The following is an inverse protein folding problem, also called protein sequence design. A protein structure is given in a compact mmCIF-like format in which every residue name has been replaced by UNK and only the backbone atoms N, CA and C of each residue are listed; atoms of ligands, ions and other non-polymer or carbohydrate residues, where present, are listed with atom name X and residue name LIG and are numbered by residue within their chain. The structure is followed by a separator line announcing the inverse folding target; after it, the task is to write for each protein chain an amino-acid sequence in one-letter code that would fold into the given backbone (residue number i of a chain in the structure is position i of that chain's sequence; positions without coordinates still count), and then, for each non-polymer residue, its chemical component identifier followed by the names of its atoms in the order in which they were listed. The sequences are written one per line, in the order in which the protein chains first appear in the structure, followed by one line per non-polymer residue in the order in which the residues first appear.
data_IF_112475695500
#
_entry.id   IF_112475695500
#
_cell.length_a   1.000
_cell.length_b   1.000
_cell.length_c   1.000
_cell.angle_alpha   90.00
_cell.angle_beta   90.00
_cell.angle_gamma   90.00
#
_symmetry.space_group_name_H-M   'P 1'
#
loop_
_entity.id
_entity.type
_entity.pdbx_description
1 polymer ?
#
# COMPACT_ATOMS: atom_id res chain seq x y z
N UNK A 1 -19.08 6.65 -28.67
CA UNK A 1 -18.03 7.33 -27.68
C UNK A 1 -17.97 6.87 -26.11
N UNK A 2 -17.09 5.91 -25.36
CA UNK A 2 -17.49 5.38 -24.65
C UNK A 2 -16.73 6.36 -23.16
N UNK A 3 -17.59 6.81 -21.89
CA UNK A 3 -16.52 8.01 -21.19
C UNK A 3 -15.34 7.94 -20.79
N UNK A 4 -14.66 8.48 -20.38
CA UNK A 4 -13.26 8.44 -20.33
C UNK A 4 -12.89 7.73 -18.61
N UNK A 5 -11.69 6.82 -18.54
CA UNK A 5 -11.43 5.93 -17.94
C UNK A 5 -11.82 6.35 -16.31
N UNK A 6 -11.46 7.56 -16.29
CA UNK A 6 -11.94 8.36 -14.97
C UNK A 6 -13.09 8.12 -14.49
N UNK A 7 -14.51 7.77 -14.78
CA UNK A 7 -15.74 7.61 -14.76
C UNK A 7 -16.12 5.98 -13.98
N UNK A 8 -15.13 5.67 -13.81
CA UNK A 8 -15.94 4.90 -12.92
C UNK A 8 -16.75 5.49 -11.94
N UNK A 9 -18.08 5.94 -11.75
CA UNK A 9 -19.08 6.63 -11.06
C UNK A 9 -19.56 5.53 -9.70
N UNK A 10 -18.98 6.00 -8.91
CA UNK A 10 -19.35 5.09 -7.64
C UNK A 10 -20.00 6.13 -6.75
N UNK A 11 -21.39 6.20 -7.71
CA UNK A 11 -22.08 7.02 -6.35
C UNK A 11 -22.61 7.12 -5.70
N UNK A 12 -22.45 8.00 -4.26
CA UNK A 12 -22.50 8.20 -3.94
C UNK A 12 -23.87 7.55 -2.86
N UNK A 13 -24.70 7.25 -3.99
CA UNK A 13 -26.02 5.98 -3.12
C UNK A 13 -25.43 5.17 -1.86
N UNK A 14 -25.45 4.99 -1.13
CA UNK A 14 -25.37 3.65 0.06
C UNK A 14 -26.08 2.32 -1.73
N UNK A 15 -25.08 1.98 -1.62
CA UNK A 15 -25.24 0.49 -2.47
C UNK A 15 -25.64 -0.67 -1.60
N UNK A 16 -26.92 -0.91 -1.52
CA UNK A 16 -27.48 -2.40 -0.75
C UNK A 16 -26.91 -3.26 -1.73
N UNK A 17 -25.13 -3.24 -0.96
CA UNK A 17 -24.39 -4.20 -1.63
C UNK A 17 -24.74 -5.98 -0.96
N UNK A 18 -25.85 -6.01 -0.44
CA UNK A 18 -26.07 -7.61 0.21
C UNK A 18 -27.63 -7.86 -0.06
N UNK A 19 -28.55 -6.57 -0.65
CA UNK A 19 -29.48 -6.95 -1.08
C UNK A 19 -30.69 -8.10 -0.26
N UNK A 20 -30.94 -9.15 -0.31
CA UNK A 20 -31.63 -10.34 0.89
C UNK A 20 -30.37 -10.73 1.81
N UNK A 21 -29.34 -10.67 1.64
CA UNK A 21 -28.31 -11.13 2.95
C UNK A 21 -28.13 -10.16 4.27
N UNK A 22 -28.47 -9.20 3.80
CA UNK A 22 -28.75 -7.74 4.47
C UNK A 22 -28.87 -7.96 6.23
N UNK A 23 -29.76 -8.47 6.44
CA UNK A 23 -30.25 -8.81 7.42
C UNK A 23 -29.28 -9.92 8.47
N UNK A 24 -28.85 -10.89 7.69
CA UNK A 24 -27.75 -11.63 7.91
C UNK A 24 -26.18 -11.06 8.69
N UNK A 25 -25.92 -10.50 7.19
CA UNK A 25 -24.56 -9.53 7.62
C UNK A 25 -24.59 -8.70 8.83
N UNK A 26 -25.90 -7.81 8.72
CA UNK A 26 -25.65 -6.98 9.85
C UNK A 26 -25.54 -7.85 11.55
N UNK A 27 -26.26 -8.64 11.64
CA UNK A 27 -26.37 -9.42 12.35
C UNK A 27 -25.17 -10.50 12.70
N UNK A 28 -24.63 -10.94 11.84
CA UNK A 28 -23.47 -11.39 12.02
C UNK A 28 -22.33 -9.97 12.30
N UNK A 29 -22.39 -9.09 12.05
CA UNK A 29 -21.77 -7.75 12.39
C UNK A 29 -22.03 -6.96 13.79
N UNK A 30 -22.78 -7.26 14.03
CA UNK A 30 -23.44 -7.06 15.65
C UNK A 30 -22.88 -8.32 16.81
N UNK A 31 -23.07 -9.43 16.12
CA UNK A 31 -21.96 -10.49 17.24
C UNK A 31 -20.41 -10.32 17.17
N UNK A 32 -19.85 -9.59 16.32
CA UNK A 32 -18.87 -9.69 16.09
C UNK A 32 -18.11 -9.10 17.59
N UNK A 33 -17.34 -9.51 18.17
CA UNK A 33 -16.66 -8.89 19.24
C UNK A 33 -15.86 -7.42 19.24
N UNK A 34 -14.99 -7.35 17.86
CA UNK A 34 -14.17 -6.03 18.15
C UNK A 34 -12.91 -5.79 19.00
N UNK A 35 -12.79 -6.87 19.92
CA UNK A 35 -11.75 -7.31 20.92
C UNK A 35 -10.82 -6.64 20.85
N UNK A 36 -9.76 -6.48 19.74
CA UNK A 36 -9.04 -5.55 19.51
C UNK A 36 -8.73 -4.40 18.62
N UNK A 37 -10.32 -3.69 18.66
CA UNK A 37 -10.24 -2.70 18.25
C UNK A 37 -9.78 -1.75 19.21
N UNK A 38 -9.00 -0.84 19.30
CA UNK A 38 -8.25 0.45 20.30
C UNK A 38 -9.17 0.40 21.41
N UNK A 39 -10.24 1.00 20.83
CA UNK A 39 -11.62 1.46 21.94
C UNK A 39 -12.12 0.60 22.63
N UNK A 40 -12.63 -0.25 22.17
CA UNK A 40 -12.70 -1.59 22.89
C UNK A 40 -12.40 -2.27 23.84
N UNK A 41 -11.10 -2.16 23.52
CA UNK A 41 -10.14 -2.86 24.14
C UNK A 41 -9.66 -2.25 25.86
N UNK A 42 -9.68 -0.59 25.44
CA UNK A 42 -9.12 0.21 26.37
C UNK A 42 -10.27 -0.07 27.45
N UNK A 43 -11.53 0.21 26.89
CA UNK A 43 -13.19 0.23 27.48
C UNK A 43 -13.12 -1.18 28.32
N UNK A 44 -13.02 -2.47 27.82
CA UNK A 44 -12.72 -3.66 28.25
C UNK A 44 -11.11 -4.00 29.85
N UNK A 45 -10.56 -3.52 29.51
CA UNK A 45 -9.23 -3.37 30.43
C UNK A 45 -9.11 -1.90 30.59
N UNK A 46 -9.62 -1.18 32.06
CA UNK A 46 -9.18 0.07 32.12
C UNK A 46 -7.93 -0.11 32.63
N UNK A 47 -7.08 0.86 32.52
CA UNK A 47 -5.81 0.73 32.66
C UNK A 47 -4.74 0.04 32.05
N UNK A 48 -5.34 -1.14 31.61
CA UNK A 48 -4.19 -1.71 30.94
C UNK A 48 -3.51 -1.23 29.79
N UNK A 49 -2.05 -1.55 29.81
CA UNK A 49 -0.88 -0.84 29.24
C UNK A 49 -0.82 -1.20 27.83
N UNK A 50 -0.78 -0.01 26.97
CA UNK A 50 -1.01 0.10 25.01
C UNK A 50 -0.08 -1.53 24.35
N UNK A 51 1.61 -1.32 25.36
CA UNK A 51 1.99 -2.85 24.48
C UNK A 51 1.76 -4.06 24.71
N UNK A 52 0.90 -3.99 25.67
CA UNK A 52 -0.52 -5.44 25.80
C UNK A 52 -1.34 -5.88 24.65
N UNK A 53 -2.17 -4.28 24.60
CA UNK A 53 -3.21 -4.22 23.18
C UNK A 53 -2.42 -4.22 21.78
N UNK A 54 -1.18 -3.78 21.51
CA UNK A 54 -0.14 -3.96 20.43
C UNK A 54 0.41 -5.35 20.31
N UNK A 55 0.73 -6.14 21.24
CA UNK A 55 1.21 -7.76 21.12
C UNK A 55 -0.16 -8.26 20.48
N UNK A 56 -1.39 -8.28 21.26
CA UNK A 56 -2.01 -9.09 21.21
C UNK A 56 -2.62 -9.08 19.64
N UNK A 57 -2.61 -7.52 18.81
CA UNK A 57 -3.03 -6.96 18.13
C UNK A 57 -2.38 -7.46 16.65
N UNK A 58 -1.18 -7.26 17.11
CA UNK A 58 -0.02 -7.61 15.80
C UNK A 58 -0.01 -8.70 15.61
N UNK A 59 -0.20 -9.91 16.70
CA UNK A 59 -0.16 -11.31 16.53
C UNK A 59 -1.57 -11.74 16.03
N UNK A 60 -2.58 -11.15 16.02
CA UNK A 60 -4.17 -11.51 15.43
C UNK A 60 -3.76 -10.91 13.84
N UNK A 61 -2.77 -9.79 13.39
CA UNK A 61 -2.80 -9.33 12.16
C UNK A 61 -1.70 -10.05 11.53
N UNK A 62 -0.83 -10.56 12.17
CA UNK A 62 0.54 -10.97 11.41
C UNK A 62 -0.47 -13.07 11.40
N UNK A 63 -1.28 -13.16 12.12
CA UNK A 63 -1.59 -14.95 12.04
C UNK A 63 -2.59 -14.65 11.03
N UNK A 64 -3.16 -13.91 10.85
CA UNK A 64 -3.90 -13.16 9.75
C UNK A 64 -3.51 -13.24 8.15
N UNK A 65 -2.19 -12.27 7.67
CA UNK A 65 -2.13 -12.77 7.25
C UNK A 65 -1.64 -14.16 6.49
N UNK A 66 -1.67 -15.33 6.62
CA UNK A 66 -1.53 -16.84 6.82
C UNK A 66 0.22 -17.60 5.80
N UNK A 67 1.03 -16.30 5.79
CA UNK A 67 2.14 -16.69 5.19
C UNK A 67 2.86 -15.99 5.76
N UNK A 68 4.06 -17.40 6.00
CA UNK A 68 5.68 -17.01 6.50
C UNK A 68 6.25 -17.72 6.06
N UNK A 69 7.15 -17.76 5.21
CA UNK A 69 8.16 -18.81 4.68
C UNK A 69 8.89 -18.81 4.92
N UNK A 70 9.47 -17.86 5.88
CA UNK A 70 10.95 -17.87 6.99
C UNK A 70 11.84 -17.17 5.92
N UNK A 71 12.94 -16.98 6.83
CA UNK A 71 13.87 -15.93 6.29
C UNK A 71 14.89 -16.84 5.18
N UNK A 72 15.29 -15.95 4.48
CA UNK A 72 16.10 -16.25 3.17
C UNK A 72 16.85 -15.12 2.96
N UNK A 73 18.24 -15.07 2.57
CA UNK A 73 19.52 -14.69 1.95
C UNK A 73 18.51 -14.17 0.81
N UNK A 74 18.82 -12.78 0.62
CA UNK A 74 18.06 -12.14 -0.41
C UNK A 74 19.03 -12.35 -1.87
N UNK A 75 20.24 -12.81 -1.68
CA UNK A 75 21.18 -12.97 -2.96
C UNK A 75 21.10 -11.64 -4.25
N UNK A 76 20.68 -10.73 -3.69
CA UNK A 76 20.63 -9.33 -4.11
C UNK A 76 21.49 -9.04 -5.49
N UNK A 77 20.71 -8.79 -6.39
CA UNK A 77 22.12 -8.62 -7.67
C UNK A 77 21.24 -7.40 -8.62
N UNK A 78 22.64 -6.61 -8.88
CA UNK A 78 22.15 -5.59 -9.76
C UNK A 78 21.81 -6.11 -11.34
N UNK A 79 21.03 -5.29 -11.73
CA UNK A 79 20.91 -6.18 -13.29
C UNK A 79 20.97 -5.44 -14.39
N UNK A 80 20.65 -3.92 -13.63
CA UNK A 80 21.44 -2.38 -14.63
C UNK A 80 21.30 -1.32 -14.09
N UNK A 81 22.26 -0.28 -14.65
CA UNK A 81 22.50 1.04 -13.91
C UNK A 81 22.64 1.64 -14.97
N UNK A 82 22.26 3.15 -14.15
CA UNK A 82 21.69 4.19 -15.14
C UNK A 82 22.03 5.50 -14.16
N UNK A 83 22.75 6.59 -14.46
CA UNK A 83 22.56 7.44 -14.11
C UNK A 83 21.96 8.89 -14.78
N UNK A 84 20.96 9.44 -14.34
CA UNK A 84 19.90 9.82 -15.18
C UNK A 84 19.22 11.44 -14.43
N UNK A 85 19.64 12.82 -14.81
CA UNK A 85 18.34 13.45 -14.32
C UNK A 85 18.76 13.45 -12.55
N UNK A 86 20.07 13.48 -12.09
CA UNK A 86 20.46 13.43 -10.65
C UNK A 86 20.20 12.37 -9.84
N UNK A 87 19.39 11.42 -10.12
CA UNK A 87 19.57 10.25 -9.55
C UNK A 87 20.17 9.13 -10.54
N UNK A 88 20.91 8.17 -10.02
CA UNK A 88 21.44 6.43 -10.11
C UNK A 88 20.04 5.86 -9.52
N UNK A 89 19.97 4.79 -11.01
CA UNK A 89 18.75 3.69 -10.96
C UNK A 89 19.65 2.46 -11.04
N UNK A 90 19.05 1.65 -10.17
CA UNK A 90 19.55 0.42 -10.53
C UNK A 90 18.37 -0.50 -10.75
N UNK A 91 18.16 -1.21 -11.75
CA UNK A 91 17.20 -2.45 -11.96
C UNK A 91 17.46 -3.41 -11.16
N UNK A 92 16.91 -3.66 -10.10
CA UNK A 92 17.78 -5.12 -8.94
C UNK A 92 16.36 -6.31 -9.36
N UNK A 93 17.43 -7.81 -8.48
CA UNK A 93 16.86 -8.44 -8.44
C UNK A 93 16.59 -8.97 -7.30
N UNK A 94 16.32 -9.37 -6.42
CA UNK A 94 16.48 -10.11 -5.17
C UNK A 94 15.75 -11.21 -4.49
N UNK A 95 15.70 -12.47 -3.86
CA UNK A 95 14.67 -13.68 -3.35
C UNK A 95 14.15 -12.97 -2.35
N UNK A 96 13.12 -12.88 -2.31
CA UNK A 96 12.03 -12.65 -1.22
C UNK A 96 11.64 -14.03 -0.11
N UNK A 97 11.57 -15.24 -1.54
CA UNK A 97 11.63 -16.73 -0.63
C UNK A 97 12.28 -17.28 -1.67
N UNK A 98 12.51 -19.09 -1.39
CA UNK A 98 12.92 -20.00 -1.72
C UNK A 98 12.12 -20.24 -3.43
N UNK A 99 11.28 -19.99 -3.46
CA UNK A 99 10.59 -20.22 -5.13
C UNK A 99 9.90 -18.69 -5.67
N UNK A 100 10.53 -17.85 -5.18
CA UNK A 100 9.81 -16.27 -5.56
C UNK A 100 11.13 -15.23 -5.45
N UNK A 101 11.76 -15.03 -6.81
CA UNK A 101 12.18 -13.64 -7.05
C UNK A 101 11.49 -12.23 -7.50
N UNK A 102 12.30 -11.36 -6.85
CA UNK A 102 11.29 -9.87 -7.22
C UNK A 102 12.44 -9.21 -8.17
N UNK A 103 11.73 -8.21 -9.29
CA UNK A 103 12.52 -7.24 -10.00
C UNK A 103 12.23 -6.36 -9.17
N UNK A 104 12.91 -4.89 -9.06
CA UNK A 104 12.74 -3.60 -8.89
C UNK A 104 13.61 -2.75 -9.16
N UNK A 105 13.30 -1.55 -8.74
CA UNK A 105 14.30 -0.23 -8.83
C UNK A 105 14.51 0.36 -7.67
N UNK A 106 15.47 0.52 -7.23
CA UNK A 106 16.46 1.24 -6.30
C UNK A 106 16.59 2.26 -6.71
N UNK A 107 16.72 3.73 -6.58
CA UNK A 107 16.89 4.48 -6.78
C UNK A 107 17.72 5.76 -5.61
N UNK A 108 18.82 5.99 -6.08
CA UNK A 108 19.44 6.93 -5.11
C UNK A 108 19.67 8.32 -5.64
N UNK A 109 19.37 9.10 -4.74
CA UNK A 109 20.34 10.61 -5.45
C UNK A 109 21.56 10.70 -5.38
N UNK A 110 21.90 11.18 -6.52
CA UNK A 110 23.10 11.25 -7.36
C UNK A 110 23.95 12.40 -5.99
N UNK A 111 25.02 12.53 -6.15
CA UNK A 111 25.79 13.47 -5.35
C UNK A 111 25.69 13.89 -3.92
N UNK A 112 24.96 13.24 -3.07
CA UNK A 112 24.89 13.45 -1.43
C UNK A 112 26.01 12.74 -0.64
N UNK A 113 25.81 13.38 0.16
CA UNK A 113 26.39 12.68 1.29
C UNK A 113 25.91 11.05 1.73
N UNK A 114 26.37 10.27 1.83
CA UNK A 114 25.82 8.84 2.33
C UNK A 114 26.67 8.30 3.73
N UNK A 115 25.95 8.01 4.25
CA UNK A 115 23.87 6.89 4.00
C UNK A 115 23.27 7.71 3.91
N UNK A 116 21.83 7.45 3.59
CA UNK A 116 20.65 8.31 3.36
C UNK A 116 19.47 7.40 3.95
N UNK A 117 18.40 8.15 4.36
CA UNK A 117 17.09 7.24 4.65
C UNK A 117 16.79 6.78 3.35
N UNK A 118 16.37 5.34 4.08
CA UNK A 118 15.46 4.85 3.27
C UNK A 118 14.20 4.85 2.91
N UNK A 119 13.61 4.76 1.73
CA UNK A 119 11.72 4.53 1.56
C UNK A 119 11.43 3.07 0.50
N UNK A 120 10.54 2.37 0.85
CA UNK A 120 9.76 1.73 0.26
C UNK A 120 8.66 1.97 -0.32
N UNK A 121 8.73 2.36 -1.53
CA UNK A 121 7.61 3.09 -2.59
C UNK A 121 7.02 2.39 -3.37
N UNK A 122 4.76 2.18 -2.80
CA UNK A 122 4.19 1.35 -2.81
C UNK A 122 3.27 1.84 -4.24
N UNK A 123 3.17 1.22 -5.50
CA UNK A 123 2.41 1.95 -6.59
C UNK A 123 0.63 1.66 -6.16
N UNK A 124 -0.45 2.52 -6.76
CA UNK A 124 -1.42 2.38 -6.23
C UNK A 124 -2.18 0.43 -7.14
N UNK A 125 -3.20 0.77 -6.92
CA UNK A 125 -3.85 -1.56 -7.54
C UNK A 125 -5.18 -0.39 -8.23
N UNK A 126 -5.34 1.04 -8.44
CA UNK A 126 -6.55 1.16 -9.41
C UNK A 126 -5.90 1.34 -10.69
N UNK A 127 -6.54 1.54 -11.61
CA UNK A 127 -6.06 1.47 -13.03
C UNK A 127 -5.47 0.05 -14.15
N UNK A 128 -4.71 0.41 -14.97
CA UNK A 128 -4.21 -1.04 -15.57
C UNK A 128 -2.95 -1.97 -14.36
N UNK A 129 -3.19 -2.93 -14.66
CA UNK A 129 -2.62 -4.00 -13.78
C UNK A 129 -1.57 -4.12 -14.92
N UNK A 130 -1.19 -4.10 -16.12
CA UNK A 130 -0.07 -4.56 -16.78
C UNK A 130 1.23 -3.72 -16.69
N UNK A 131 1.20 -2.64 -15.74
CA UNK A 131 2.25 -1.45 -15.45
C UNK A 131 1.99 -1.46 -13.74
N UNK A 132 2.88 -1.89 -12.79
CA UNK A 132 2.57 -1.65 -11.49
C UNK A 132 4.04 -0.16 -11.07
N UNK A 133 5.60 -0.99 -11.01
CA UNK A 133 6.53 -0.39 -10.60
C UNK A 133 6.52 1.13 -11.74
N UNK A 134 6.44 0.78 -13.50
CA UNK A 134 6.55 1.71 -13.97
C UNK A 134 5.43 3.05 -14.34
N UNK A 135 4.64 3.09 -12.82
CA UNK A 135 3.76 4.02 -12.47
C UNK A 135 4.46 5.29 -11.86
N UNK A 136 4.99 4.93 -11.63
CA UNK A 136 6.04 5.32 -10.07
C UNK A 136 7.50 6.04 -10.20
N UNK A 137 8.03 5.05 -11.35
CA UNK A 137 9.57 5.26 -11.88
C UNK A 137 9.84 5.32 -13.17
N UNK A 138 10.21 6.41 -13.40
CA UNK A 138 10.76 6.30 -15.03
C UNK A 138 11.57 5.52 -15.65
N UNK A 139 11.12 4.30 -16.44
CA UNK A 139 11.92 3.73 -16.46
C UNK A 139 12.64 4.13 -18.16
N UNK A 140 12.46 5.06 -18.33
CA UNK A 140 13.16 5.62 -19.96
C UNK A 140 12.36 5.05 -21.10
N UNK A 141 11.22 4.44 -20.58
CA UNK A 141 10.09 4.21 -21.70
C UNK A 141 8.26 4.40 -20.75
N UNK A 142 7.82 5.09 -21.91
CA UNK A 142 6.19 5.46 -21.55
C UNK A 142 4.85 4.96 -22.83
N UNK A 143 3.79 4.82 -22.22
CA UNK A 143 2.85 4.46 -22.76
C UNK A 143 1.63 5.56 -22.42
N UNK A 144 0.48 6.27 -23.19
CA UNK A 144 -0.55 6.45 -23.15
C UNK A 144 -1.15 6.67 -21.58
N UNK A 145 -1.19 5.13 -21.75
CA UNK A 145 -2.07 4.81 -20.22
C UNK A 145 -1.33 4.88 -19.01
N UNK A 146 0.14 5.31 -18.80
CA UNK A 146 0.64 5.21 -17.46
C UNK A 146 0.74 7.17 -17.99
N UNK A 147 0.85 7.77 -18.82
CA UNK A 147 0.61 9.55 -18.97
C UNK A 147 -0.51 9.92 -18.18
N UNK A 148 -1.82 9.19 -18.54
CA UNK A 148 -3.14 9.71 -17.85
C UNK A 148 -3.11 9.67 -16.77
N UNK A 149 -2.39 7.89 -16.42
CA UNK A 149 -3.00 7.65 -15.01
C UNK A 149 -1.84 9.14 -14.38
N UNK A 150 -0.57 8.89 -14.53
CA UNK A 150 0.58 10.01 -14.02
C UNK A 150 -0.13 11.19 -13.73
N UNK A 151 -0.72 11.93 -14.83
CA UNK A 151 -0.99 12.97 -14.94
C UNK A 151 -2.76 13.06 -13.58
N UNK A 152 -2.82 12.18 -13.49
CA UNK A 152 -4.84 12.00 -13.11
C UNK A 152 -4.45 11.91 -11.33
N UNK A 153 -3.45 10.92 -11.32
CA UNK A 153 -2.85 10.66 -9.51
C UNK A 153 -1.81 11.33 -9.21
N UNK A 154 -0.64 11.62 -10.15
CA UNK A 154 0.76 12.00 -9.42
C UNK A 154 1.11 13.59 -10.22
N UNK A 155 0.16 14.63 -10.37
CA UNK A 155 0.58 15.59 -11.42
C UNK A 155 1.54 15.03 -12.16
N UNK A 156 1.70 14.63 -13.15
CA UNK A 156 2.42 13.83 -14.26
C UNK A 156 3.81 13.71 -13.81
N UNK A 157 4.14 13.48 -12.29
CA UNK A 157 5.62 13.32 -11.56
C UNK A 157 5.62 10.99 -11.76
N UNK A 158 6.86 10.80 -11.50
CA UNK A 158 7.22 9.82 -10.68
C UNK A 158 7.49 9.75 -9.22
N UNK A 159 6.60 9.50 -8.74
CA UNK A 159 6.41 9.87 -7.21
C UNK A 159 7.58 9.00 -6.29
N UNK A 160 8.16 7.81 -6.85
CA UNK A 160 9.01 7.50 -6.24
C UNK A 160 10.60 8.12 -6.58
N UNK A 161 10.68 8.81 -7.74
CA UNK A 161 11.54 9.64 -8.42
C UNK A 161 11.47 11.22 -7.28
N UNK A 162 10.28 11.70 -6.95
CA UNK A 162 10.36 12.86 -6.20
C UNK A 162 10.71 12.72 -5.08
N UNK A 163 10.38 11.62 -4.38
CA UNK A 163 11.28 11.16 -2.57
C UNK A 163 12.96 10.89 -3.36
N UNK A 164 13.15 10.41 -4.60
CA UNK A 164 14.88 10.10 -4.60
C UNK A 164 15.54 11.67 -4.79
N UNK A 165 14.60 12.46 -5.28
CA UNK A 165 15.06 14.02 -5.35
C UNK A 165 15.33 14.73 -4.33
N UNK A 166 14.18 14.18 -3.19
CA UNK A 166 14.32 14.52 -2.01
C UNK A 166 15.32 13.71 -1.14
N UNK A 167 16.43 13.38 -1.37
CA UNK A 167 17.61 12.90 -0.36
C UNK A 167 16.83 11.54 0.04
N UNK A 168 16.30 10.61 0.01
CA UNK A 168 16.17 9.20 -0.29
C UNK A 168 16.60 8.21 -0.95
N UNK A 169 17.15 6.99 -0.32
CA UNK A 169 17.41 5.87 -0.90
C UNK A 169 15.92 5.39 -1.44
N UNK A 170 15.36 5.16 -2.32
CA UNK A 170 13.73 4.73 -2.84
C UNK A 170 14.16 3.15 -3.07
N UNK A 171 13.50 1.60 -2.73
CA UNK A 171 13.19 0.85 -3.53
C UNK A 171 11.81 0.48 -3.81
N UNK A 172 11.38 0.20 -5.35
CA UNK A 172 10.00 -0.22 -5.77
C UNK A 172 9.85 -1.39 -6.06
N UNK A 173 9.05 -2.08 -6.09
CA UNK A 173 8.91 -3.74 -6.89
C UNK A 173 7.04 -3.49 -7.12
N UNK A 174 6.75 -4.75 -8.09
CA UNK A 174 5.45 -4.75 -8.31
C UNK A 174 4.86 -5.18 -7.60
N UNK A 175 3.50 -4.84 -7.06
CA UNK A 175 2.60 -6.07 -6.13
C UNK A 175 2.40 -7.18 -7.17
N UNK A 176 2.23 -8.62 -6.67
CA UNK A 176 1.28 -9.28 -7.19
C UNK A 176 0.33 -9.55 -8.02
N UNK A 177 0.28 -9.58 -9.49
CA UNK A 177 -0.94 -9.36 -10.47
C UNK A 177 -0.40 -7.95 -11.20
N UNK A 178 0.67 -7.40 -10.63
CA UNK A 178 0.51 -6.15 -11.26
C UNK A 178 2.23 -6.29 -12.09
N UNK A 179 2.30 -5.61 -13.40
CA UNK A 179 3.87 -5.30 -14.25
C UNK A 179 4.16 -6.54 -14.30
N UNK A 180 5.64 -6.98 -13.97
CA UNK A 180 6.39 -8.02 -14.72
C UNK A 180 5.78 -9.52 -14.02
N UNK A 181 4.55 -9.25 -12.91
CA UNK A 181 3.91 -9.97 -12.09
C UNK A 181 2.75 -10.44 -12.20
N UNK A 182 2.45 -10.27 -13.37
CA UNK A 182 0.80 -10.84 -14.53
C UNK A 182 1.06 -12.68 -14.35
N UNK A 183 -0.06 -12.54 -14.16
CA UNK A 183 0.22 -14.71 -14.21
C UNK A 183 -0.15 -14.46 -16.07
N UNK A 184 0.90 -14.73 -16.58
CA UNK A 184 1.47 -14.65 -18.03
C UNK A 184 1.21 -16.60 -18.34
N UNK A 185 0.81 -16.74 -19.86
CA UNK A 185 0.45 -18.05 -20.22
C UNK A 185 -1.02 -18.70 -19.44
N UNK A 186 -1.18 -17.98 -18.98
CA UNK A 186 -2.93 -18.25 -18.28
C UNK A 186 -4.00 -17.76 -19.04
N UNK A 187 -5.37 -18.19 -19.53
CA UNK A 187 -6.67 -18.19 -19.62
C UNK A 187 -6.56 -16.93 -20.86
N UNK A 188 -5.40 -17.23 -21.78
CA UNK A 188 -5.68 -15.98 -22.78
C UNK A 188 -4.88 -15.13 -22.47
N UNK A 189 -4.00 -14.82 -21.54
CA UNK A 189 -2.69 -14.24 -21.17
C UNK A 189 -1.33 -14.81 -21.99
N UNK A 190 -0.49 -13.71 -22.95
CA UNK A 190 0.55 -14.35 -23.68
C UNK A 190 1.63 -14.68 -22.56
N UNK A 191 2.25 -15.84 -23.02
CA UNK A 191 3.64 -16.35 -22.55
C UNK A 191 4.39 -15.36 -22.53
N UNK A 192 4.79 -14.33 -23.15
CA UNK A 192 5.81 -13.37 -23.36
C UNK A 192 4.65 -12.08 -24.21
N UNK A 193 5.07 -10.91 -23.57
CA UNK A 193 4.67 -9.61 -23.97
C UNK A 193 5.17 -8.63 -23.34
N UNK A 194 5.38 -7.33 -24.54
CA UNK A 194 6.01 -5.84 -24.04
C UNK A 194 4.72 -5.05 -23.77
N UNK A 195 4.03 -4.75 -22.70
CA UNK A 195 2.85 -3.95 -22.65
C UNK A 195 3.16 -2.06 -23.16
N UNK A 196 4.17 -2.18 -23.41
CA UNK A 196 5.12 -0.50 -23.78
C UNK A 196 4.70 -0.64 -25.35
N UNK A 197 4.67 -1.68 -25.80
CA UNK A 197 4.81 -2.11 -27.20
C UNK A 197 3.13 -2.15 -28.19
N UNK A 198 2.40 -2.38 -26.80
CA UNK A 198 0.77 -2.46 -27.01
C UNK A 198 0.40 -1.37 -27.71
N UNK A 199 -0.57 -1.55 -28.50
CA UNK A 199 -1.95 -0.12 -28.97
C UNK A 199 -2.85 -0.42 -28.00
N UNK A 200 -3.10 0.99 -27.41
CA UNK A 200 -4.78 0.73 -26.09
C UNK A 200 -4.93 0.22 -26.38
N UNK A 201 -6.12 -0.71 -27.69
CA UNK A 201 -7.08 -1.33 -27.67
C UNK A 201 -6.66 -2.78 -27.31
N UNK A 202 -5.35 -3.17 -27.73
CA UNK A 202 -4.64 -4.66 -27.57
C UNK A 202 -4.36 -4.33 -26.04
N UNK A 203 -3.89 -3.60 -25.06
CA UNK A 203 -3.58 -2.76 -24.04
C UNK A 203 -5.10 -3.26 -22.96
N UNK A 204 -5.89 -2.69 -23.28
CA UNK A 204 -7.27 -2.76 -22.59
C UNK A 204 -7.87 -4.36 -22.39
N UNK A 205 -7.37 -5.19 -23.73
CA UNK A 205 -7.92 -6.13 -23.81
C UNK A 205 -7.33 -7.14 -23.11
N UNK A 206 -5.74 -7.12 -22.93
CA UNK A 206 -5.12 -7.75 -21.93
C UNK A 206 -5.24 -7.31 -21.05
N UNK A 207 -5.52 -6.32 -20.50
CA UNK A 207 -5.09 -5.51 -18.81
C UNK A 207 -6.85 -5.93 -18.57
N UNK A 208 -8.32 -6.59 -19.13
CA UNK A 208 -9.26 -6.88 -18.51
C UNK A 208 -9.34 -8.59 -18.51
N UNK A 209 -8.26 -8.94 -19.23
CA UNK A 209 -7.91 -10.94 -18.93
C UNK A 209 -7.31 -10.69 -17.74
N UNK A 210 -6.34 -10.10 -17.47
CA UNK A 210 -5.28 -9.71 -16.47
C UNK A 210 -6.28 -9.67 -15.12
N UNK A 211 -7.17 -8.60 -15.20
CA UNK A 211 -8.30 -8.15 -13.98
C UNK A 211 -9.31 -9.84 -13.86
N UNK A 212 -9.47 -9.87 -15.14
CA UNK A 212 -10.47 -11.05 -14.60
C UNK A 212 -9.47 -12.64 -13.77
N UNK A 213 -8.51 -12.87 -14.17
CA UNK A 213 -7.56 -13.78 -13.75
C UNK A 213 -7.24 -13.32 -11.95
N UNK A 214 -7.23 -11.85 -11.71
CA UNK A 214 -7.11 -11.83 -10.45
C UNK A 214 -7.48 -12.62 -9.04
N UNK A 215 -9.02 -12.57 -9.43
CA UNK A 215 -10.12 -13.53 -8.45
C UNK A 215 -9.57 -14.79 -8.17
N UNK A 216 -8.97 -15.45 -9.64
CA UNK A 216 -8.79 -16.40 -9.61
C UNK A 216 -7.35 -17.09 -8.83
N UNK A 217 -6.50 -16.19 -8.84
CA UNK A 217 -5.05 -15.91 -8.47
C UNK A 217 -5.01 -15.89 -7.03
N UNK A 218 -6.24 -14.94 -6.46
CA UNK A 218 -6.80 -14.33 -4.81
C UNK A 218 -6.95 -16.08 -3.95
N UNK A 219 -8.12 -16.58 -5.07
CA UNK A 219 -8.67 -17.89 -4.44
C UNK A 219 -8.00 -18.86 -4.34
N UNK A 220 -7.25 -19.33 -5.69
CA UNK A 220 -5.94 -20.43 -5.61
C UNK A 220 -4.87 -19.93 -4.22
N UNK A 221 -4.79 -18.62 -4.18
CA UNK A 221 -3.30 -18.59 -2.64
C UNK A 221 -4.19 -18.94 -1.75
N UNK A 222 -5.62 -18.48 -1.87
CA UNK A 222 -6.27 -19.03 -0.35
C UNK A 222 -6.58 -19.99 0.20
N UNK A 223 -7.04 -21.68 -1.33
CA UNK A 223 -7.03 -22.63 -1.53
C UNK A 223 -5.56 -23.31 -0.61
N UNK A 224 -4.74 -22.80 -1.17
CA UNK A 224 -3.38 -23.31 -0.82
C UNK A 224 -2.86 -22.51 0.46
N UNK A 225 -3.79 -22.23 1.54
CA UNK A 225 -3.41 -21.66 2.95
C UNK A 225 -2.69 -20.43 3.28
N UNK A 226 -2.36 -19.53 2.16
CA UNK A 226 -2.25 -18.15 2.30
C UNK A 226 -3.30 -17.16 1.48
N UNK A 227 -3.04 -15.73 2.23
CA UNK A 227 -3.73 -14.73 1.49
C UNK A 227 -2.54 -13.59 0.56
N UNK A 228 -3.50 -13.41 -0.59
CA UNK A 228 -3.04 -12.47 -1.44
C UNK A 228 -1.87 -11.15 -0.48
N UNK A 229 -2.97 -10.50 0.39
CA UNK A 229 -2.34 -9.90 1.50
C UNK A 229 -0.72 -10.45 1.93
N UNK A 230 -1.19 -11.31 2.50
CA UNK A 230 0.30 -12.01 3.40
C UNK A 230 1.37 -12.07 2.28
N UNK A 231 1.20 -12.77 1.47
CA UNK A 231 2.31 -13.04 -0.09
C UNK A 231 3.27 -10.86 -0.06
N UNK A 232 2.04 -9.98 -0.63
CA UNK A 232 2.81 -9.05 -0.78
C UNK A 232 3.03 -8.08 0.78
N UNK A 233 2.59 -8.63 1.65
CA UNK A 233 2.55 -7.93 2.86
C UNK A 233 4.93 -8.66 3.13
N UNK A 234 4.93 -9.85 2.72
CA UNK A 234 6.16 -10.34 2.96
C UNK A 234 6.96 -10.05 2.05
N UNK A 235 6.71 -9.66 0.81
CA UNK A 235 7.92 -9.05 -0.36
C UNK A 235 8.08 -7.39 0.38
N UNK A 236 7.42 -6.82 0.56
CA UNK A 236 7.53 -5.40 1.22
C UNK A 236 8.22 -5.44 2.26
N UNK A 237 7.71 -6.53 3.12
CA UNK A 237 9.07 -6.69 4.37
C UNK A 237 10.51 -7.01 3.87
N UNK A 238 10.54 -8.00 2.84
CA UNK A 238 11.70 -8.15 2.12
C UNK A 238 12.37 -7.10 1.38
N UNK A 239 11.53 -6.00 1.49
CA UNK A 239 12.55 -4.36 0.19
C UNK A 239 12.93 -3.65 1.12
N UNK A 240 11.98 -3.80 2.93
CA UNK A 240 12.93 -3.27 4.09
C UNK A 240 14.48 -3.64 4.02
N UNK A 241 14.64 -5.36 3.93
CA UNK A 241 15.87 -6.01 4.27
C UNK A 241 16.76 -5.81 2.87
N UNK A 242 16.16 -5.52 2.08
CA UNK A 242 17.42 -5.01 0.52
C UNK A 242 17.82 -3.62 0.70
N UNK A 243 16.87 -2.67 1.69
CA UNK A 243 17.21 -1.47 1.79
C UNK A 243 18.54 -1.46 3.09
N UNK A 244 17.91 -1.97 4.47
CA UNK A 244 19.56 -2.08 5.44
C UNK A 244 20.43 -3.13 4.76
N UNK A 245 20.69 -3.71 3.66
CA UNK A 245 21.53 -4.31 3.08
C UNK A 245 22.28 -3.49 2.38
N UNK A 246 21.97 -2.45 1.93
CA UNK A 246 22.68 -1.39 0.95
C UNK A 246 23.82 -0.69 2.17
N UNK A 247 24.87 0.03 1.62
CA UNK A 247 25.88 0.69 2.71
C UNK A 247 25.66 1.82 2.59
N UNK A 248 24.77 2.36 1.59
CA UNK A 248 24.05 3.72 1.09
C UNK A 248 23.13 4.00 1.44
N UNK A 249 22.28 3.06 2.40
CA UNK A 249 20.92 3.53 3.32
C UNK A 249 21.27 3.27 4.95
N UNK A 250 20.90 4.45 5.61
CA UNK A 250 20.98 4.80 6.60
C UNK A 250 19.84 3.36 7.37
N UNK A 251 20.38 2.57 8.17
CA UNK A 251 19.58 1.69 8.36
C UNK A 251 18.23 1.61 9.38
N UNK A 252 18.83 2.78 10.36
CA UNK A 252 17.53 3.49 11.32
C UNK A 252 16.68 4.18 11.02
N UNK A 253 17.00 4.64 9.73
CA UNK A 253 15.95 5.80 9.05
C UNK A 253 14.92 5.41 7.82
N UNK A 254 14.03 4.03 8.31
CA UNK A 254 13.94 3.39 7.00
C UNK A 254 11.84 4.14 7.03
N UNK A 255 11.53 4.10 6.38
CA UNK A 255 10.24 4.32 5.83
C UNK A 255 9.81 3.76 4.65
N UNK A 256 7.75 4.44 4.69
CA UNK A 256 7.20 3.47 4.17
C UNK A 256 6.30 4.79 3.57
N UNK A 257 5.87 4.29 1.68
CA UNK A 257 4.53 5.19 1.67
C UNK A 257 3.96 4.81 0.35
N UNK A 258 3.04 5.43 -0.67
CA UNK A 258 1.91 5.02 -1.82
C UNK A 258 0.51 5.36 -1.53
N UNK A 259 0.49 5.82 -2.63
CA UNK A 259 -1.20 6.11 -2.85
C UNK A 259 -1.92 4.64 -2.84
N UNK A 260 -3.48 5.12 -2.46
CA UNK A 260 -4.70 4.30 -2.80
C UNK A 260 -4.40 2.72 -2.48
N UNK A 261 -4.07 1.52 -2.94
CA UNK A 261 -3.58 0.40 -2.58
C UNK A 261 -2.23 0.56 -1.99
N UNK A 262 -1.55 1.27 -2.48
CA UNK A 262 -0.23 1.71 -1.98
C UNK A 262 -0.40 2.16 -0.83
N UNK A 263 -1.29 2.63 -0.22
CA UNK A 263 -1.35 3.48 1.13
C UNK A 263 -1.88 2.41 1.65
N UNK A 264 -2.58 1.41 1.28
CA UNK A 264 -2.65 -0.03 2.05
C UNK A 264 -1.49 -0.61 2.65
N UNK A 265 -0.82 -0.95 1.51
CA UNK A 265 0.25 -1.64 1.77
C UNK A 265 1.25 -0.52 2.80
N UNK A 266 1.40 0.65 2.95
CA UNK A 266 2.02 1.35 3.74
C UNK A 266 1.61 1.12 5.18
N UNK A 267 0.20 1.48 5.23
CA UNK A 267 -0.52 1.26 6.84
C UNK A 267 0.07 -0.25 7.22
N UNK A 268 -0.01 -1.59 6.47
CA UNK A 268 0.47 -3.27 6.90
C UNK A 268 1.83 -3.25 7.05
N UNK A 269 3.01 -2.39 6.44
CA UNK A 269 3.96 -2.68 6.52
C UNK A 269 4.29 -1.84 7.90
N UNK A 270 4.17 -1.04 8.07
CA UNK A 270 4.18 0.16 8.89
C UNK A 270 3.82 -0.07 10.38
N UNK A 271 2.24 -1.17 10.51
CA UNK A 271 2.20 -1.98 11.73
C UNK A 271 3.19 -2.93 11.98
N UNK A 272 3.46 -3.42 11.00
CA UNK A 272 4.32 -5.02 11.24
C UNK A 272 5.61 -5.04 11.37
N UNK A 273 6.24 -4.28 10.42
CA UNK A 273 7.37 -4.50 10.70
C UNK A 273 8.16 -2.83 11.12
N UNK A 274 8.53 -3.08 12.51
CA UNK A 274 8.95 -2.10 12.90
C UNK A 274 10.20 -1.69 13.11
N UNK A 275 11.22 -1.87 11.60
CA UNK A 275 12.32 -1.24 11.32
C UNK A 275 11.67 -0.12 10.53
N UNK A 276 10.22 0.46 10.40
CA UNK A 276 9.58 1.33 9.95
C UNK A 276 9.66 2.57 10.85
N UNK A 277 9.89 3.50 10.54
CA UNK A 277 9.91 4.78 11.52
C UNK A 277 9.33 5.53 11.39
N UNK A 278 8.54 6.06 9.84
CA UNK A 278 7.87 6.77 9.42
C UNK A 278 7.21 5.97 8.22
N UNK A 279 5.94 6.68 8.14
CA UNK A 279 4.98 6.36 7.44
C UNK A 279 4.01 7.36 6.55
N UNK A 280 3.72 7.66 5.56
CA UNK A 280 2.94 8.34 4.73
C UNK A 280 1.79 7.12 3.82
N UNK A 281 0.43 7.27 4.35
CA UNK A 281 -0.39 6.35 3.77
C UNK A 281 -1.39 7.17 2.70
N UNK A 282 -0.95 7.30 1.64
CA UNK A 282 -1.84 8.16 0.83
C UNK A 282 -3.51 7.69 0.21
N UNK A 283 -4.52 8.68 0.42
CA UNK A 283 -5.98 7.76 0.26
C UNK A 283 -6.25 6.96 0.15
N UNK A 284 -5.96 6.10 1.70
CA UNK A 284 -6.50 4.38 2.19
C UNK A 284 -6.77 5.23 3.39
N UNK A 285 -7.90 5.19 4.03
CA UNK A 285 -7.99 5.53 5.36
C UNK A 285 -9.69 5.59 5.46
N UNK A 286 -10.33 4.68 6.16
CA UNK A 286 -11.65 4.73 6.67
C UNK A 286 -12.16 3.49 7.89
N UNK A 287 -13.33 3.66 8.17
CA UNK A 287 -13.21 3.03 9.66
C UNK A 287 -14.09 1.65 9.33
N UNK A 288 -14.41 0.41 9.76
CA UNK A 288 -15.16 -0.79 9.88
C UNK A 288 -16.31 -0.98 8.76
N UNK A 289 -16.74 0.07 9.40
CA UNK A 289 -18.45 0.28 8.67
C UNK A 289 -18.82 0.40 7.42
N UNK A 290 -17.97 1.60 6.97
CA UNK A 290 -18.03 2.18 5.83
C UNK A 290 -17.26 1.13 4.79
N UNK A 291 -15.61 0.22 5.25
CA UNK A 291 -15.20 -0.44 4.33
C UNK A 291 -15.93 -1.06 4.23
N UNK A 292 -17.22 -1.95 4.58
CA UNK A 292 -17.75 -3.28 4.50
C UNK A 292 -18.65 -2.62 3.05
N UNK A 293 -19.28 -1.44 3.13
CA UNK A 293 -20.68 -0.93 2.74
C UNK A 293 -19.72 -0.50 1.51
N UNK A 294 -18.80 0.67 1.44
CA UNK A 294 -18.43 1.01 0.26
C UNK A 294 -17.16 0.37 -1.21
N UNK A 295 -16.29 -0.34 -0.04
CA UNK A 295 -15.41 -0.76 -0.60
C UNK A 295 -14.61 -2.52 -0.46
N UNK A 296 -15.72 -2.94 -0.31
CA UNK A 296 -15.67 -4.48 0.01
C UNK A 296 -15.85 -5.11 -1.57
N UNK A 297 -16.47 -4.54 -2.46
CA UNK A 297 -16.68 -4.77 -4.10
C UNK A 297 -15.57 -4.44 -4.06
N UNK A 298 -15.43 -5.69 -5.73
CA UNK A 298 -14.10 -5.34 -6.87
C UNK A 298 -12.85 -5.80 -6.24
N UNK A 299 -11.90 -4.89 -6.82
CA UNK A 299 -10.46 -5.32 -6.32
C UNK A 299 -9.81 -4.99 -5.00
N UNK A 300 -10.44 -3.97 -4.74
CA UNK A 300 -10.11 -3.24 -3.19
C UNK A 300 -10.23 -4.08 -2.45
N UNK A 301 -11.92 -4.94 -1.81
CA UNK A 301 -12.16 -5.34 -0.92
C UNK A 301 -11.53 -6.77 -1.64
N UNK A 302 -11.41 -7.64 -2.26
CA UNK A 302 -10.37 -8.76 -2.50
C UNK A 302 -9.13 -8.63 -1.70
N UNK A 303 -8.22 -7.44 -1.90
CA UNK A 303 -7.06 -7.17 -1.67
C UNK A 303 -6.98 -6.87 -0.41
N UNK A 304 -8.13 -6.80 0.32
CA UNK A 304 -7.91 -6.44 1.76
C UNK A 304 -8.58 -7.67 2.94
N UNK A 305 -8.64 -8.74 1.85
CA UNK A 305 -9.38 -9.79 3.14
C UNK A 305 -8.53 -10.81 3.53
N UNK A 306 -8.59 -10.08 5.10
CA UNK A 306 -7.62 -11.14 6.34
C UNK A 306 -8.21 -11.64 7.17
N UNK A 307 -8.88 -12.96 6.73
CA UNK A 307 -9.48 -13.80 7.52
C UNK A 307 -9.65 -14.07 9.29
N UNK A 308 -10.12 -13.32 10.06
CA UNK A 308 -10.51 -13.63 11.49
C UNK A 308 -9.38 -11.90 11.67
N UNK A 309 -9.36 -11.24 11.05
CA UNK A 309 -8.87 -10.23 11.66
C UNK A 309 -10.07 -8.71 11.36
N UNK A 310 -11.01 -8.66 10.64
CA UNK A 310 -12.26 -7.56 10.36
C UNK A 310 -12.97 -7.97 11.22
N UNK A 311 -13.34 -8.74 12.10
CA UNK A 311 -14.54 -9.14 12.93
C UNK A 311 -14.05 -9.14 14.64
N UNK A 312 -12.12 -8.20 14.60
CA UNK A 312 -11.73 -8.31 15.50
C UNK A 312 -11.00 -6.88 16.01
N UNK A 313 -11.02 -6.09 15.11
CA UNK A 313 -10.19 -4.89 14.66
C UNK A 313 -11.04 -4.05 13.08
N UNK A 314 -10.55 -2.66 13.44
CA UNK A 314 -10.79 -1.91 12.01
C UNK A 314 -9.65 -1.18 11.56
N UNK A 315 -9.37 -1.02 9.77
CA UNK A 315 -8.35 -0.26 9.71
C UNK A 315 -7.69 0.73 10.27
N UNK A 316 -8.08 1.83 11.35
CA UNK A 316 -7.40 2.96 11.76
C UNK A 316 -6.69 1.59 13.19
N UNK A 317 -6.86 0.92 13.52
CA UNK A 317 -6.36 0.15 14.22
C UNK A 317 -4.76 -0.28 13.90
N UNK A 318 -4.59 -0.50 12.37
CA UNK A 318 -3.35 -0.56 11.93
C UNK A 318 -2.54 0.63 11.90
N UNK A 319 -2.75 1.56 11.80
CA UNK A 319 -2.30 2.56 11.85
C UNK A 319 -2.00 3.40 13.44
N UNK A 320 -2.95 3.17 14.30
CA UNK A 320 -2.23 3.09 15.72
C UNK A 320 -1.43 2.04 16.23
N UNK A 321 -1.24 0.87 15.38
CA UNK A 321 -0.68 -0.36 15.63
C UNK A 321 1.20 -0.05 15.86
N UNK A 322 1.21 0.78 14.58
CA UNK A 322 2.52 1.16 14.43
C UNK A 322 3.24 2.00 15.02
N UNK A 323 2.68 2.76 16.23
CA UNK A 323 3.05 3.56 17.45
C UNK A 323 4.12 2.81 17.96
N UNK A 324 5.22 3.79 18.20
CA UNK A 324 5.31 4.76 18.30
C UNK A 324 5.68 5.49 16.79
N UNK A 325 6.16 4.49 15.89
CA UNK A 325 6.61 5.26 14.56
C UNK A 325 5.48 6.21 14.28
N UNK A 326 6.23 7.25 13.71
CA UNK A 326 5.32 8.27 12.79
C UNK A 326 4.88 7.89 11.80
N UNK A 327 3.52 8.22 12.05
CA UNK A 327 2.34 8.14 11.14
C UNK A 327 1.79 9.10 10.35
N UNK A 328 1.56 9.39 8.96
CA UNK A 328 0.78 10.72 8.50
C UNK A 328 -0.18 10.18 7.37
N UNK A 329 -1.40 10.40 7.53
CA UNK A 329 -2.43 9.72 6.69
C UNK A 329 -3.01 11.39 6.12
N UNK A 330 -2.66 10.83 4.79
CA UNK A 330 -3.13 11.73 3.47
C UNK A 330 -4.98 11.11 3.31
N UNK A 331 -5.94 11.77 3.26
CA UNK A 331 -7.08 11.44 3.04
C UNK A 331 -7.42 12.69 1.84
N UNK A 332 -8.33 12.90 1.06
CA UNK A 332 -8.87 13.80 0.69
C UNK A 332 -10.34 13.85 0.69
N UNK A 333 -11.06 15.03 0.73
CA UNK A 333 -12.22 15.17 0.69
C UNK A 333 -13.32 14.93 0.04
N UNK A 334 -12.89 14.74 -1.02
CA UNK A 334 -13.58 14.90 -2.42
C UNK A 334 -13.05 13.24 -2.97
N UNK A 335 -12.46 13.01 -2.47
CA UNK A 335 -12.64 11.16 -2.56
C UNK A 335 -13.97 10.30 -2.76
N UNK A 336 -14.04 9.77 -3.83
CA UNK A 336 -15.14 8.85 -3.81
C UNK A 336 -15.08 8.08 -3.38
N UNK A 337 -13.63 7.00 -3.20
CA UNK A 337 -14.25 5.82 -2.70
C UNK A 337 -13.60 5.97 -1.13
N UNK A 338 -13.54 7.04 -0.42
CA UNK A 338 -13.65 7.13 1.28
C UNK A 338 -14.24 8.06 1.62
N UNK A 339 -15.83 8.16 1.71
CA UNK A 339 -16.49 9.22 2.21
C UNK A 339 -16.07 10.16 3.48
N UNK A 340 -15.94 10.93 3.35
CA UNK A 340 -15.08 12.63 4.28
C UNK A 340 -15.65 11.93 5.88
N UNK A 341 -16.59 11.66 6.47
CA UNK A 341 -17.49 11.45 7.65
C UNK A 341 -16.23 10.00 7.95
N UNK A 342 -16.16 9.01 7.22
CA UNK A 342 -15.50 7.46 7.67
C UNK A 342 -14.06 8.40 7.82
N UNK A 343 -13.40 9.21 6.67
CA UNK A 343 -12.22 9.66 6.68
C UNK A 343 -11.57 10.16 8.12
N UNK A 344 -12.68 11.12 8.46
CA UNK A 344 -12.40 12.08 9.77
C UNK A 344 -13.00 11.36 11.51
N UNK A 345 -13.41 10.76 10.84
CA UNK A 345 -13.99 9.28 12.52
C UNK A 345 -12.62 8.42 12.76
N UNK A 346 -12.16 7.71 11.32
CA UNK A 346 -10.90 7.11 11.49
C UNK A 346 -9.42 7.87 12.16
N UNK A 347 -9.60 9.47 11.31
CA UNK A 347 -8.28 10.26 12.24
C UNK A 347 -8.66 10.16 13.73
N UNK A 348 -9.61 10.65 14.17
CA UNK A 348 -10.16 10.70 15.24
C UNK A 348 -9.50 9.36 16.16
N UNK A 349 -9.67 8.44 15.98
CA UNK A 349 -9.75 6.88 16.55
C UNK A 349 -8.19 7.03 16.28
N UNK A 350 -7.18 7.13 15.01
CA UNK A 350 -6.01 7.46 15.45
C UNK A 350 -5.37 7.95 16.13
N UNK A 351 -5.66 9.38 16.23
CA UNK A 351 -5.18 10.35 17.11
C UNK A 351 -5.25 10.15 18.10
N UNK A 352 -6.86 9.19 18.91
CA UNK A 352 -6.72 8.68 20.36
C UNK A 352 -5.68 7.36 20.52
N UNK A 353 -5.67 6.86 19.63
CA UNK A 353 -4.59 5.91 19.46
C UNK A 353 -3.41 6.55 20.15
N UNK A 354 -2.39 7.27 19.29
CA UNK A 354 -1.31 7.82 19.54
C UNK A 354 -1.34 9.13 21.05
N UNK A 355 -2.29 9.01 21.34
CA UNK A 355 -2.48 9.62 22.54
C UNK A 355 -2.30 8.68 23.67
N UNK A 356 -3.01 7.74 23.36
CA UNK A 356 -2.42 6.16 24.19
C UNK A 356 -1.71 6.00 24.56
N UNK A 357 -0.65 5.71 22.89
CA UNK A 357 0.53 5.41 23.03
C UNK A 357 1.66 6.44 23.96
N UNK A 358 0.83 7.76 24.29
CA UNK A 358 1.99 8.63 24.71
C UNK A 358 3.03 9.43 23.83
N UNK A 359 2.62 9.89 22.26
CA UNK A 359 3.65 9.93 21.63
C UNK A 359 2.02 10.64 20.31
N UNK A 360 1.69 11.83 20.65
CA UNK A 360 0.55 12.22 19.86
C UNK A 360 0.72 12.93 18.62
N UNK A 361 2.17 13.79 18.93
CA UNK A 361 3.03 14.25 18.03
C UNK A 361 3.51 13.54 16.80
N UNK A 362 3.46 12.24 16.99
CA UNK A 362 3.78 11.00 15.83
C UNK A 362 3.18 10.48 15.10
N UNK A 363 1.58 11.35 15.21
CA UNK A 363 0.43 11.35 14.06
C UNK A 363 0.38 12.78 13.43
N UNK A 364 -0.08 12.21 12.22
CA UNK A 364 -0.70 14.08 11.37
C UNK A 364 -1.97 13.54 10.34
N UNK A 365 -2.86 13.96 10.39
CA UNK A 365 -3.60 13.58 9.59
C UNK A 365 -3.68 14.99 8.52
N UNK A 366 -3.55 14.59 7.09
CA UNK A 366 -3.70 15.52 6.26
C UNK A 366 -5.19 15.59 5.19
N UNK A 367 -6.27 16.43 5.02
CA UNK A 367 -7.17 16.20 4.52
C UNK A 367 -7.93 17.36 3.95
N UNK A 368 -7.11 17.50 2.49
CA UNK A 368 -7.29 18.99 1.28
C UNK A 368 -8.50 18.41 0.77
N UNK A 369 -9.32 19.78 0.17
CA UNK A 369 -10.35 19.26 -0.43
C UNK A 369 -9.84 19.32 -2.03
N UNK A 370 -9.77 17.34 -2.26
CA UNK A 370 -8.87 17.35 -3.55
C UNK A 370 -9.37 15.80 -3.82
N UNK A 371 -9.52 15.39 -4.88
CA UNK A 371 -10.00 14.36 -5.27
C UNK A 371 -8.90 12.90 -4.80
N UNK A 372 -9.12 11.40 -4.98
CA UNK A 372 -8.50 10.88 -5.04
C UNK A 372 -6.67 10.23 -5.95
N UNK A 373 -5.92 11.40 -5.31
CA UNK A 373 -4.84 11.50 -6.02
C UNK A 373 -3.93 11.97 -4.58
N UNK A 374 -2.53 11.62 -5.05
CA UNK A 374 -1.02 12.26 -4.53
C UNK A 374 -0.34 13.01 -4.98
N UNK A 375 -1.02 14.35 -5.40
CA UNK A 375 -0.57 15.18 -6.42
C UNK A 375 0.72 15.99 -5.75
N UNK A 376 1.27 17.24 -6.50
CA UNK A 376 2.52 17.33 -6.70
C UNK A 376 2.64 18.39 -4.65
N UNK A 377 1.58 18.76 -4.43
CA UNK A 377 1.33 19.51 -2.87
C UNK A 377 1.56 18.67 -1.96
N UNK A 378 0.89 16.96 -2.18
CA UNK A 378 0.71 15.77 -1.06
C UNK A 378 2.04 15.81 -1.00
N UNK A 379 2.73 15.17 -2.27
CA UNK A 379 4.05 14.76 -2.12
C UNK A 379 5.20 15.38 -1.09
N UNK A 380 5.03 16.95 -1.53
CA UNK A 380 5.66 18.02 -0.84
C UNK A 380 5.28 18.12 0.69
N UNK A 381 4.55 17.64 1.08
CA UNK A 381 3.93 17.53 2.67
C UNK A 381 4.01 16.19 3.14
N UNK A 382 4.31 15.39 2.23
CA UNK A 382 4.92 13.49 2.79
C UNK A 382 6.58 13.92 2.49
N UNK A 383 7.26 14.76 2.01
CA UNK A 383 8.37 15.06 1.68
C UNK A 383 9.04 15.37 3.50
N UNK A 384 7.76 16.60 3.56
CA UNK A 384 8.37 17.18 4.57
C UNK A 384 8.00 16.39 5.80
N UNK A 385 6.91 15.35 6.24
CA UNK A 385 7.04 14.13 7.06
C UNK A 385 8.13 13.70 7.20
N UNK A 386 8.76 12.86 6.27
CA UNK A 386 9.75 12.36 6.31
C UNK A 386 11.17 13.38 6.66
N UNK A 387 11.36 13.84 5.96
CA UNK A 387 12.32 15.06 6.88
C UNK A 387 12.53 14.92 8.41
N UNK A 388 11.42 15.60 8.41
CA UNK A 388 11.18 15.77 10.41
C UNK A 388 11.20 14.28 10.99
N UNK A 389 11.22 13.70 10.23
CA UNK A 389 10.96 12.24 10.93
C UNK A 389 12.12 10.77 11.24
N UNK A 390 12.92 11.26 9.58
CA UNK A 390 13.99 10.27 9.19
C UNK A 390 15.77 10.92 8.91
N UNK A 391 15.56 12.29 8.86
CA UNK A 391 16.70 13.17 8.59
C UNK A 391 16.68 13.56 10.24
N UNK A 392 18.49 13.81 10.40
CA UNK A 392 18.82 13.75 11.54
C UNK A 392 18.69 15.50 11.65
#
# INVERSE_FOLDING_TARGET
MRPPISECIITRAPLNLYGSLEPMIRAIREHNPLDLNAEVWREANPGGAFEDWQTQTHGCVTTGLHYDPGPLDLQAEVLDHEERDGLIRERVAFNTTAWNRVNGYFLLPAGVALPVPGLVVFHAWGGPMLFGKERIVNTGRDHPVLQELRQGCYSGNYLAEEFAKAGYAVIVIDAHHFGERVPKGLAGIPAEFDPFNLSIGEFVALDNLVKEQLYLGVRQLNWAGATWMGVNFWDDSRCVDYLISRPEVDSDSIGCTGLSGGGWRTNLLAALDRRVMASVSGCWMTTGDYQQIYNVGGAIGTFCLLPGVWNRLHVPDLTILAAPSASMVISTSEDLLFPPEAQQEAARQIQAGYEWAACPEKFHHCNPAKGHCYDAELQREAIGWFDRNLKP
#
